data_IF_899971719589
#
_entry.id   IF_899971719589
#
_cell.length_a   1.000
_cell.length_b   1.000
_cell.length_c   1.000
_cell.angle_alpha   90.00
_cell.angle_beta   90.00
_cell.angle_gamma   90.00
#
_symmetry.space_group_name_H-M   'P 1'
#
loop_
_entity.id
_entity.type
_entity.pdbx_description
1 polymer ?
#
# COMPACT_ATOMS: atom_id res chain seq x y z
N UNK A 1 26.50 -11.11 11.29
CA UNK A 1 25.26 -11.57 11.58
C UNK A 1 25.22 -13.22 10.88
N UNK A 2 24.46 -14.42 11.23
CA UNK A 2 24.32 -15.00 10.76
C UNK A 2 23.41 -15.15 9.17
N UNK A 3 23.73 -15.11 8.35
CA UNK A 3 22.66 -15.41 6.72
C UNK A 3 21.31 -16.24 6.32
N UNK A 4 19.93 -15.54 6.34
CA UNK A 4 19.10 -16.05 6.79
C UNK A 4 18.77 -16.56 4.93
N UNK A 5 18.35 -17.54 4.92
CA UNK A 5 18.02 -17.97 3.33
C UNK A 5 16.53 -17.89 3.60
N UNK A 6 15.83 -16.45 2.85
CA UNK A 6 14.39 -16.09 3.00
C UNK A 6 13.79 -16.05 0.98
N UNK A 7 12.56 -16.40 1.91
CA UNK A 7 11.01 -16.53 0.50
C UNK A 7 10.24 -15.54 0.70
N UNK A 8 10.30 -14.29 -0.24
CA UNK A 8 9.54 -13.14 -0.32
C UNK A 8 8.19 -14.08 -1.27
N UNK A 9 7.14 -14.16 -0.68
CA UNK A 9 6.48 -15.23 -2.24
C UNK A 9 5.26 -14.22 -2.05
N UNK A 10 4.58 -14.41 -3.57
CA UNK A 10 3.52 -13.60 -3.60
C UNK A 10 3.13 -14.22 -5.50
N UNK A 11 1.58 -14.41 -5.38
CA UNK A 11 1.37 -14.59 -6.79
C UNK A 11 1.57 -13.29 -7.81
N UNK A 12 1.66 -12.28 -7.67
CA UNK A 12 2.12 -11.41 -8.35
C UNK A 12 3.49 -10.88 -8.00
N UNK A 13 4.50 -10.37 -9.08
CA UNK A 13 5.84 -10.05 -8.83
C UNK A 13 6.09 -9.15 -10.54
N UNK A 14 7.00 -8.55 -10.48
CA UNK A 14 7.28 -7.88 -11.99
C UNK A 14 7.68 -8.66 -13.05
N UNK A 15 7.25 -8.10 -13.71
CA UNK A 15 6.84 -6.94 -14.56
C UNK A 15 5.39 -6.51 -13.90
N UNK A 16 4.63 -7.25 -13.19
CA UNK A 16 3.22 -6.65 -12.56
C UNK A 16 3.75 -5.43 -11.98
N UNK A 17 2.81 -4.38 -11.39
CA UNK A 17 3.57 -3.61 -10.31
C UNK A 17 2.51 -3.35 -10.09
N UNK A 18 2.56 -2.90 -8.51
CA UNK A 18 1.70 -2.69 -7.25
C UNK A 18 2.29 -2.06 -6.04
N UNK A 19 1.92 -1.94 -5.43
CA UNK A 19 1.97 -1.65 -3.51
C UNK A 19 3.00 -2.53 -3.36
N UNK A 20 2.56 -3.61 -3.43
CA UNK A 20 2.72 -5.27 -2.89
C UNK A 20 4.25 -5.66 -3.29
N UNK A 21 4.35 -5.46 -4.58
CA UNK A 21 5.18 -5.98 -5.28
C UNK A 21 6.21 -4.56 -5.38
N UNK A 22 5.99 -3.54 -4.73
CA UNK A 22 7.29 -2.40 -4.62
C UNK A 22 8.13 -2.78 -3.45
N UNK A 23 6.87 -3.19 -2.24
CA UNK A 23 7.40 -3.61 -0.64
C UNK A 23 8.26 -5.02 -1.19
N UNK A 24 7.62 -5.60 -2.01
CA UNK A 24 8.59 -7.00 -1.86
C UNK A 24 9.61 -6.97 -2.42
N UNK A 25 9.93 -5.78 -3.71
CA UNK A 25 10.89 -5.60 -4.53
C UNK A 25 12.17 -4.84 -3.64
N UNK A 26 11.91 -4.14 -2.88
CA UNK A 26 12.56 -3.25 -1.67
C UNK A 26 13.04 -3.92 -0.71
N UNK A 27 12.37 -5.17 0.29
CA UNK A 27 12.25 -5.49 1.11
C UNK A 27 13.30 -6.62 0.66
N UNK A 28 13.34 -7.39 -0.67
CA UNK A 28 14.48 -8.33 -1.24
C UNK A 28 15.51 -7.74 -1.34
N UNK A 29 15.80 -6.49 -2.21
CA UNK A 29 16.80 -5.70 -2.29
C UNK A 29 17.70 -5.52 -1.17
N UNK A 30 16.99 -5.20 -0.22
CA UNK A 30 17.83 -4.31 1.28
C UNK A 30 18.25 -5.63 1.96
N UNK A 31 17.53 -6.95 2.22
CA UNK A 31 17.60 -8.33 2.82
C UNK A 31 19.32 -8.50 1.81
N UNK A 32 19.04 -9.05 0.31
CA UNK A 32 20.57 -8.82 -0.09
C UNK A 32 21.72 -8.39 0.02
N UNK A 33 20.95 -6.73 0.31
CA UNK A 33 22.16 -5.85 0.42
C UNK A 33 22.84 -6.04 1.80
N UNK A 34 21.93 -6.69 3.02
CA UNK A 34 22.84 -7.17 4.21
C UNK A 34 23.31 -8.58 4.10
N UNK A 35 23.16 -9.45 2.92
CA UNK A 35 24.44 -10.66 3.28
C UNK A 35 23.49 -12.00 2.98
N UNK A 36 22.04 -11.66 3.32
CA UNK A 36 20.83 -12.63 2.94
C UNK A 36 20.60 -13.16 1.80
N UNK A 37 20.80 -14.65 1.62
CA UNK A 37 20.35 -15.48 0.26
C UNK A 37 18.58 -15.02 0.17
N UNK A 38 18.47 -14.31 -0.83
CA UNK A 38 16.76 -13.70 -0.73
C UNK A 38 16.40 -14.48 -2.17
N UNK A 39 15.34 -14.63 -2.26
CA UNK A 39 14.42 -15.91 -3.38
C UNK A 39 13.08 -14.83 -2.92
N UNK A 40 12.40 -14.44 -4.82
CA UNK A 40 11.04 -13.50 -4.54
C UNK A 40 10.88 -15.14 -5.39
N UNK A 41 9.66 -15.82 -4.72
CA UNK A 41 8.98 -16.40 -5.56
C UNK A 41 7.29 -15.96 -5.78
N UNK A 42 6.88 -16.16 -7.13
CA UNK A 42 6.17 -15.81 -7.67
C UNK A 42 5.38 -16.41 -9.04
N UNK A 43 3.97 -16.46 -9.31
CA UNK A 43 3.93 -16.29 -10.69
C UNK A 43 4.11 -16.71 -12.35
N UNK A 44 4.31 -16.96 -12.85
CA UNK A 44 5.09 -16.91 -14.32
C UNK A 44 4.10 -16.30 -15.08
N UNK A 45 4.32 -14.71 -15.32
CA UNK A 45 3.60 -14.37 -16.14
C UNK A 45 4.00 -14.56 -17.35
N UNK A 46 3.31 -14.19 -18.72
CA UNK A 46 3.49 -14.55 -19.94
C UNK A 46 4.71 -13.53 -20.05
N UNK A 47 5.76 -13.95 -21.19
CA UNK A 47 6.82 -13.43 -21.61
C UNK A 47 8.21 -13.41 -20.53
N UNK A 48 7.99 -13.97 -18.56
CA UNK A 48 9.11 -14.25 -18.21
C UNK A 48 10.00 -15.47 -17.86
N UNK A 49 11.03 -15.52 -17.86
CA UNK A 49 11.45 -16.50 -17.79
C UNK A 49 11.37 -17.27 -16.51
N UNK A 50 12.06 -18.88 -16.06
CA UNK A 50 11.58 -19.19 -14.39
C UNK A 50 12.13 -19.16 -13.99
N UNK A 51 13.32 -18.49 -13.93
CA UNK A 51 14.58 -18.41 -12.78
C UNK A 51 14.93 -17.00 -13.41
N UNK A 52 15.61 -15.89 -12.84
CA UNK A 52 15.88 -14.55 -13.69
C UNK A 52 16.71 -14.20 -11.67
N UNK A 53 18.04 -14.03 -12.31
CA UNK A 53 19.24 -13.23 -11.33
C UNK A 53 19.25 -11.89 -11.08
N UNK A 54 18.83 -10.66 -10.38
CA UNK A 54 18.61 -9.46 -10.19
C UNK A 54 20.10 -9.25 -10.17
N UNK A 55 19.88 -7.90 -11.16
CA UNK A 55 21.12 -6.78 -10.45
C UNK A 55 21.25 -6.65 -9.15
N UNK A 56 20.29 -6.23 -8.17
CA UNK A 56 19.97 -6.14 -6.56
C UNK A 56 20.47 -7.25 -5.64
N UNK A 57 21.02 -8.43 -6.05
CA UNK A 57 21.21 -9.57 -5.52
C UNK A 57 20.75 -10.26 -4.72
N UNK A 58 19.20 -10.51 -5.15
CA UNK A 58 18.30 -11.51 -5.16
C UNK A 58 17.58 -12.51 -6.47
N UNK A 59 17.21 -13.31 -6.29
CA UNK A 59 16.67 -14.41 -7.42
C UNK A 59 15.33 -14.36 -6.92
N UNK A 60 14.55 -14.27 -8.52
CA UNK A 60 13.16 -14.82 -9.30
C UNK A 60 13.04 -15.75 -9.38
N UNK A 61 12.16 -16.56 -8.76
CA UNK A 61 12.04 -18.45 -9.34
C UNK A 61 9.90 -17.99 -9.47
N UNK A 62 10.01 -18.00 -10.24
CA UNK A 62 8.75 -18.68 -11.44
C UNK A 62 8.21 -19.86 -11.46
N UNK A 63 6.62 -20.12 -10.91
CA UNK A 63 6.13 -21.24 -11.20
C UNK A 63 4.53 -21.17 -11.81
N UNK A 64 4.54 -22.17 -12.53
CA UNK A 64 3.73 -22.31 -13.64
C UNK A 64 2.27 -21.97 -13.37
N UNK A 65 1.58 -21.03 -14.15
CA UNK A 65 0.85 -20.43 -14.00
C UNK A 65 -0.49 -19.85 -14.46
N UNK A 66 -1.76 -19.90 -14.70
CA UNK A 66 -3.15 -19.48 -14.86
C UNK A 66 -3.63 -18.56 -14.89
N UNK A 67 -4.02 -17.45 -15.77
CA UNK A 67 -4.43 -16.12 -14.99
C UNK A 67 -5.90 -16.28 -15.96
N UNK A 68 -7.24 -15.29 -15.12
CA UNK A 68 -8.35 -15.74 -15.09
C UNK A 68 -8.67 -13.93 -15.44
N UNK A 69 -8.98 -13.47 -16.73
CA UNK A 69 -9.40 -12.02 -16.45
C UNK A 69 -10.59 -11.64 -15.69
N UNK A 70 -11.18 -12.03 -14.76
CA UNK A 70 -12.28 -11.52 -14.69
C UNK A 70 -12.79 -10.20 -13.77
N UNK A 71 -11.63 -9.96 -12.86
CA UNK A 71 -11.53 -8.73 -12.52
C UNK A 71 -9.73 -8.51 -11.89
N UNK A 72 -9.45 -7.19 -12.12
CA UNK A 72 -8.15 -6.99 -11.15
C UNK A 72 -7.51 -6.33 -10.55
N UNK A 73 -6.84 -7.17 -9.83
CA UNK A 73 -5.67 -8.24 -10.01
C UNK A 73 -6.84 -9.96 -10.67
N UNK A 74 -5.98 -10.14 -11.68
CA UNK A 74 -6.40 -11.24 -12.67
C UNK A 74 -6.64 -12.65 -11.77
N UNK A 75 -7.97 -13.46 -11.37
CA UNK A 75 -7.87 -14.60 -10.63
C UNK A 75 -6.62 -15.41 -11.57
N UNK A 76 -5.36 -16.17 -10.42
CA UNK A 76 -4.65 -17.29 -10.83
C UNK A 76 -4.61 -17.98 -9.94
N UNK A 77 -4.27 -19.26 -10.67
CA UNK A 77 -4.20 -21.11 -10.43
C UNK A 77 -2.92 -21.26 -10.87
N UNK A 78 -2.02 -21.48 -10.16
CA UNK A 78 -0.40 -22.03 -9.95
C UNK A 78 -0.64 -23.44 -9.44
N UNK A 79 0.55 -23.73 -10.30
CA UNK A 79 1.03 -25.44 -9.56
C UNK A 79 2.82 -25.54 -9.60
N UNK A 80 2.98 -26.20 -8.49
CA UNK A 80 4.27 -26.34 -7.83
C UNK A 80 4.94 -25.54 -7.01
N UNK A 81 3.98 -24.69 -6.36
CA UNK A 81 4.63 -23.32 -5.61
C UNK A 81 5.11 -24.55 -3.93
N UNK A 82 4.72 -25.21 -3.57
CA UNK A 82 4.99 -26.18 -2.24
C UNK A 82 6.09 -26.85 -2.62
N UNK A 83 6.23 -27.46 -4.25
CA UNK A 83 7.66 -28.54 -4.51
C UNK A 83 8.69 -27.46 -4.53
N UNK A 84 8.48 -26.39 -5.07
CA UNK A 84 9.85 -25.30 -4.71
C UNK A 84 10.28 -24.32 -3.83
N UNK A 85 8.97 -24.48 -2.85
CA UNK A 85 9.68 -23.94 -1.42
C UNK A 85 10.25 -25.12 -0.83
N UNK A 86 9.77 -26.42 -0.86
CA UNK A 86 10.67 -27.60 -0.27
C UNK A 86 11.78 -27.60 -0.40
N UNK A 87 12.20 -27.67 -2.27
CA UNK A 87 13.65 -27.35 -2.91
C UNK A 87 14.35 -26.09 -2.58
N UNK A 88 13.64 -25.10 -2.54
CA UNK A 88 14.51 -23.90 -2.30
C UNK A 88 15.19 -23.96 -0.38
N UNK A 89 13.86 -24.88 0.34
CA UNK A 89 14.04 -25.09 1.96
C UNK A 89 14.65 -23.29 2.83
N UNK A 90 13.61 -22.58 2.49
CA UNK A 90 14.12 -21.82 3.51
C UNK A 90 14.38 -21.64 4.95
N UNK A 91 14.59 -20.55 5.79
CA UNK A 91 14.26 -20.43 7.15
C UNK A 91 13.69 -19.66 7.00
N UNK A 92 13.46 -19.00 5.90
CA UNK A 92 11.34 -18.05 6.67
C UNK A 92 10.90 -17.88 5.42
N UNK A 93 9.81 -18.07 5.19
CA UNK A 93 8.80 -17.47 3.85
C UNK A 93 7.94 -16.76 4.55
N UNK A 94 8.10 -15.13 3.61
CA UNK A 94 7.06 -14.14 3.78
C UNK A 94 5.80 -13.99 2.92
N UNK A 95 4.98 -14.20 3.03
CA UNK A 95 3.62 -14.59 2.15
C UNK A 95 3.03 -13.07 2.25
N UNK A 96 2.65 -12.68 0.79
CA UNK A 96 1.90 -10.82 0.71
C UNK A 96 0.67 -10.73 0.22
N UNK A 97 0.10 -12.14 -0.08
CA UNK A 97 -1.24 -11.98 -0.60
C UNK A 97 -1.54 -12.95 -0.21
N UNK A 98 -3.36 -12.95 -0.52
CA UNK A 98 -4.68 -13.54 -0.17
C UNK A 98 -5.30 -13.54 -1.64
N UNK A 99 -6.08 -14.53 -1.90
CA UNK A 99 -7.51 -14.60 -2.59
C UNK A 99 -6.83 -15.37 -3.93
N UNK A 100 -5.48 -15.99 -3.84
CA UNK A 100 -5.14 -17.26 -5.23
C UNK A 100 -5.34 -18.20 -4.25
N UNK A 101 -6.30 -18.98 -4.46
CA UNK A 101 -6.72 -20.36 -4.20
C UNK A 101 -5.98 -21.38 -4.26
N UNK A 102 -4.98 -21.74 -5.22
CA UNK A 102 -4.22 -22.94 -5.27
C UNK A 102 -2.68 -22.22 -4.83
N UNK A 103 -2.55 -21.12 -4.87
CA UNK A 103 -1.14 -20.79 -4.41
C UNK A 103 -1.22 -20.38 -2.49
N UNK A 104 -2.45 -20.02 -2.63
CA UNK A 104 -2.73 -20.21 -0.43
C UNK A 104 -3.13 -21.62 0.09
N UNK A 105 -3.39 -22.26 -0.76
CA UNK A 105 -3.43 -23.74 -0.46
C UNK A 105 -2.02 -24.31 -0.55
N UNK A 106 -0.88 -24.03 -1.12
CA UNK A 106 0.00 -24.98 -1.00
C UNK A 106 0.91 -23.67 0.71
N UNK A 107 1.23 -22.84 0.20
CA UNK A 107 1.77 -21.68 1.27
C UNK A 107 0.87 -22.67 2.65
N UNK A 108 -0.39 -22.88 3.27
CA UNK A 108 -0.79 -23.22 4.13
C UNK A 108 -0.02 -24.87 4.22
N UNK A 109 -0.17 -25.17 3.10
CA UNK A 109 0.65 -27.10 3.84
C UNK A 109 1.90 -26.81 3.82
N UNK A 110 2.79 -26.11 3.50
CA UNK A 110 4.28 -25.62 3.49
C UNK A 110 4.22 -25.96 4.73
N UNK A 111 5.43 -26.19 5.75
CA UNK A 111 5.54 -26.78 7.19
C UNK A 111 6.75 -25.93 8.11
N UNK A 112 7.34 -25.39 6.59
CA UNK A 112 8.69 -24.26 7.44
C UNK A 112 8.14 -23.50 8.53
N UNK A 113 9.11 -22.61 8.50
CA UNK A 113 8.69 -20.83 8.82
C UNK A 113 8.13 -20.30 8.13
N UNK A 114 7.24 -19.72 8.93
CA UNK A 114 6.23 -18.63 8.12
C UNK A 114 5.86 -17.42 8.02
N UNK A 115 5.65 -16.34 7.77
CA UNK A 115 5.05 -14.88 8.20
C UNK A 115 4.12 -14.69 7.22
N UNK A 116 3.30 -14.01 7.62
CA UNK A 116 2.19 -13.56 6.47
C UNK A 116 2.22 -11.74 6.74
N UNK A 117 2.56 -11.26 5.53
CA UNK A 117 2.05 -9.67 5.62
C UNK A 117 0.97 -9.14 5.15
N UNK A 118 0.08 -8.99 6.21
CA UNK A 118 -1.35 -8.43 5.52
C UNK A 118 -1.10 -6.95 5.42
N UNK A 119 -1.98 -7.23 4.37
CA UNK A 119 -1.68 -5.02 3.73
C UNK A 119 -2.96 -4.78 3.18
N UNK A 120 -4.24 -5.34 3.68
CA UNK A 120 -5.80 -4.43 3.61
C UNK A 120 -5.85 -4.67 4.88
N UNK A 121 -7.06 -3.69 4.61
CA UNK A 121 -8.03 -4.11 5.98
C UNK A 121 -8.78 -5.44 5.46
N UNK A 122 -9.89 -6.31 6.36
CA UNK A 122 -10.67 -7.48 6.56
C UNK A 122 -11.95 -6.99 5.47
N UNK A 123 -12.46 -7.61 4.30
CA UNK A 123 -13.52 -7.29 3.84
C UNK A 123 -13.19 -6.17 3.00
N UNK A 124 -11.82 -5.63 2.64
CA UNK A 124 -12.01 -4.60 1.84
C UNK A 124 -12.79 -4.13 0.45
N UNK A 125 -13.29 -3.21 -0.01
CA UNK A 125 -14.47 -2.64 -0.57
C UNK A 125 -15.25 -1.96 -0.22
N UNK A 126 -16.69 -2.05 -0.79
CA UNK A 126 -17.51 -1.26 -1.07
C UNK A 126 -18.62 -1.76 -1.38
N UNK A 127 -19.81 -2.00 -0.12
CA UNK A 127 -21.51 -2.65 -1.25
C UNK A 127 -21.11 -4.18 -1.63
N UNK A 128 -21.31 -4.42 -2.51
CA UNK A 128 -21.35 -6.21 -3.05
C UNK A 128 -20.14 -6.93 -3.21
N UNK A 129 -18.85 -6.26 -2.99
CA UNK A 129 -17.90 -6.25 -3.03
C UNK A 129 -16.83 -6.35 -2.00
N UNK A 130 -17.60 -5.56 -1.14
CA UNK A 130 -16.66 -5.84 0.95
C UNK A 130 -17.51 -6.77 1.18
N UNK A 131 -18.62 -7.12 0.93
CA UNK A 131 -19.14 -8.15 1.15
C UNK A 131 -18.62 -9.56 0.46
N UNK A 132 -18.41 -9.92 -0.50
CA UNK A 132 -17.35 -10.93 -1.08
C UNK A 132 -16.33 -10.92 -0.36
N UNK A 133 -15.90 -9.82 -0.34
CA UNK A 133 -14.13 -9.86 0.49
C UNK A 133 -14.05 -10.02 1.64
N UNK A 134 -15.24 -10.28 2.61
CA UNK A 134 -15.42 -10.30 3.62
C UNK A 134 -15.90 -11.85 4.09
N UNK A 135 -16.35 -12.09 3.09
CA UNK A 135 -16.65 -13.72 3.10
C UNK A 135 -15.17 -14.42 2.50
N UNK A 136 -14.56 -14.13 1.76
CA UNK A 136 -13.49 -14.46 1.18
C UNK A 136 -12.10 -14.75 2.26
N UNK A 137 -12.31 -13.81 2.79
CA UNK A 137 -11.58 -13.48 4.11
C UNK A 137 -11.87 -14.52 5.44
N UNK A 138 -13.02 -14.49 5.65
CA UNK A 138 -13.31 -15.01 6.68
C UNK A 138 -13.31 -16.85 6.56
N UNK A 139 -13.13 -17.07 4.70
CA UNK A 139 -12.98 -18.81 4.72
C UNK A 139 -10.93 -18.69 4.75
N UNK A 140 -10.58 -17.83 4.43
CA UNK A 140 -9.11 -17.76 4.82
C UNK A 140 -8.67 -17.61 5.86
N UNK A 141 -9.29 -16.92 6.93
CA UNK A 141 -9.15 -17.30 8.36
C UNK A 141 -8.13 -18.55 8.78
N UNK A 142 -8.71 -19.23 8.31
CA UNK A 142 -8.32 -21.00 8.55
C UNK A 142 -6.84 -20.88 8.29
N UNK A 143 -6.47 -20.24 7.27
CA UNK A 143 -5.19 -20.81 6.55
C UNK A 143 -4.24 -19.51 6.86
N UNK A 144 -4.51 -18.63 7.40
CA UNK A 144 -3.86 -17.27 7.89
C UNK A 144 -3.47 -17.85 9.68
N UNK A 145 -4.15 -18.77 10.30
CA UNK A 145 -3.92 -19.17 11.36
C UNK A 145 -2.96 -20.42 11.10
N UNK A 146 -2.35 -20.79 10.01
CA UNK A 146 -1.14 -21.64 10.04
C UNK A 146 0.06 -21.02 9.91
N UNK A 147 0.49 -19.84 10.11
CA UNK A 147 1.37 -18.58 10.17
C UNK A 147 1.34 -18.80 11.62
N UNK A 148 3.07 -18.71 11.32
CA UNK A 148 3.72 -18.17 12.44
C UNK A 148 3.42 -16.96 13.44
N UNK A 149 3.71 -15.96 12.41
CA UNK A 149 3.70 -14.74 12.81
C UNK A 149 2.88 -14.05 11.64
N UNK A 150 2.44 -12.65 12.01
CA UNK A 150 1.55 -11.70 10.66
C UNK A 150 2.26 -10.40 11.26
N UNK A 151 2.70 -9.93 9.98
CA UNK A 151 2.69 -8.53 9.94
C UNK A 151 1.67 -7.77 9.34
N UNK A 152 1.41 -7.04 10.29
CA UNK A 152 -0.04 -5.61 9.89
C UNK A 152 1.00 -4.56 9.42
N UNK A 153 0.46 -3.99 8.23
CA UNK A 153 1.30 -2.52 7.85
C UNK A 153 0.46 -1.28 8.37
N UNK A 154 -0.36 -1.15 9.34
CA UNK A 154 -0.79 -0.31 10.18
C UNK A 154 -1.50 -0.64 11.42
N UNK A 155 -1.55 -0.46 12.78
CA UNK A 155 -1.82 0.10 13.62
C UNK A 155 -3.59 -0.58 13.58
N UNK A 156 -3.96 0.28 12.65
CA UNK A 156 -5.69 0.11 12.00
C UNK A 156 -5.70 -1.25 11.67
N UNK A 157 -4.79 -2.01 11.22
CA UNK A 157 -5.16 -3.31 10.07
C UNK A 157 -4.92 -4.08 11.59
N UNK A 158 -3.67 -3.86 12.11
CA UNK A 158 -3.34 -4.82 13.21
C UNK A 158 -4.78 -4.89 14.48
N UNK A 159 -5.61 -3.66 14.19
CA UNK A 159 -6.50 -3.61 15.10
C UNK A 159 -7.65 -4.41 14.84
N UNK A 160 -8.13 -4.63 13.29
CA UNK A 160 -9.19 -5.17 12.38
C UNK A 160 -8.57 -6.77 13.30
N UNK A 161 -7.76 -7.13 12.64
CA UNK A 161 -7.21 -8.58 12.53
C UNK A 161 -7.83 -9.01 13.83
N UNK A 162 -7.29 -8.65 15.43
CA UNK A 162 -7.62 -8.17 16.61
C UNK A 162 -8.96 -8.57 16.61
N UNK A 163 -9.79 -7.21 15.78
CA UNK A 163 -11.54 -7.75 16.25
C UNK A 163 -11.77 -8.95 15.73
N UNK A 164 -11.46 -9.43 14.74
CA UNK A 164 -11.56 -10.85 13.95
C UNK A 164 -11.22 -11.89 14.32
N UNK A 165 -10.69 -12.28 15.40
CA UNK A 165 -9.87 -12.55 16.51
C UNK A 165 -8.57 -13.73 16.15
N UNK A 166 -7.74 -12.47 15.85
CA UNK A 166 -6.32 -13.57 15.49
C UNK A 166 -5.50 -13.01 16.51
N UNK A 167 -4.91 -13.56 17.55
CA UNK A 167 -4.28 -13.38 18.59
C UNK A 167 -3.07 -12.54 18.42
N UNK A 168 -3.66 -11.06 19.23
CA UNK A 168 -2.44 -9.83 19.35
C UNK A 168 -0.68 -10.22 19.53
N UNK A 169 -0.54 -11.44 20.12
CA UNK A 169 0.76 -11.95 20.42
C UNK A 169 1.24 -12.49 19.11
N UNK A 170 0.72 -12.92 18.07
CA UNK A 170 1.12 -13.10 16.76
C UNK A 170 1.17 -11.98 15.59
N UNK A 171 0.66 -11.20 16.32
CA UNK A 171 0.87 -9.48 15.29
C UNK A 171 2.23 -8.39 15.61
N UNK A 172 2.98 -8.64 14.60
CA UNK A 172 3.69 -7.01 15.35
C UNK A 172 3.56 -6.47 13.67
N UNK A 173 3.31 -4.85 14.22
CA UNK A 173 3.08 -3.30 13.36
C UNK A 173 4.47 -3.32 13.09
N UNK A 174 4.64 -3.54 11.11
CA UNK A 174 6.08 -2.80 10.56
C UNK A 174 5.05 -2.12 9.48
N UNK A 175 5.54 -1.08 9.47
CA UNK A 175 4.88 0.22 8.48
C UNK A 175 5.75 0.17 6.84
N UNK A 176 4.53 0.04 5.94
CA UNK A 176 5.40 0.75 4.55
C UNK A 176 6.38 1.86 4.56
N UNK A 177 7.25 2.09 4.04
CA UNK A 177 8.30 3.20 3.56
C UNK A 177 7.83 3.72 2.46
N UNK A 178 9.09 4.93 2.47
CA UNK A 178 9.36 6.00 1.46
C UNK A 178 10.64 5.41 0.64
N UNK A 179 10.71 5.46 -0.53
CA UNK A 179 12.11 4.95 -0.66
C UNK A 179 13.27 6.04 -0.89
N UNK A 180 12.88 7.42 -1.14
CA UNK A 180 13.80 8.69 -1.32
C UNK A 180 12.99 9.82 -0.31
N UNK A 181 13.57 10.61 0.22
CA UNK A 181 13.02 11.25 0.66
C UNK A 181 13.61 13.05 -0.37
N UNK A 182 12.99 13.39 -1.28
CA UNK A 182 13.58 14.36 -2.31
C UNK A 182 13.63 15.55 -1.64
N UNK A 183 14.52 16.00 -2.50
CA UNK A 183 14.84 18.05 -2.38
C UNK A 183 13.37 18.85 -1.88
N UNK A 184 13.12 19.48 -1.14
CA UNK A 184 11.71 19.85 -1.10
C UNK A 184 12.43 21.52 -1.93
N UNK A 185 11.13 21.66 -3.00
CA UNK A 185 10.74 22.46 -3.57
C UNK A 185 10.58 23.85 -2.89
N UNK A 186 10.91 25.09 -3.11
CA UNK A 186 10.41 26.52 -3.26
C UNK A 186 9.39 26.89 -4.24
N UNK A 187 9.28 26.38 -4.99
CA UNK A 187 8.10 26.02 -6.34
C UNK A 187 6.81 25.67 -6.31
N UNK A 188 5.69 26.15 -6.05
CA UNK A 188 4.59 26.43 -5.26
C UNK A 188 3.52 26.88 -6.85
N UNK A 189 3.52 26.07 -7.26
CA UNK A 189 2.26 26.12 -8.23
C UNK A 189 0.48 26.66 -7.92
N UNK A 190 -0.12 26.98 -8.43
CA UNK A 190 -1.22 27.24 -8.68
C UNK A 190 -2.41 26.05 -8.65
N UNK A 191 -2.20 25.27 -7.91
CA UNK A 191 -3.18 23.93 -8.05
C UNK A 191 -2.91 22.91 -6.50
N UNK A 192 -4.19 22.47 -6.61
CA UNK A 192 -4.55 21.13 -5.53
C UNK A 192 -4.39 19.91 -6.36
N UNK A 193 -3.59 18.94 -5.18
CA UNK A 193 -3.21 17.86 -6.69
C UNK A 193 -3.88 16.60 -5.50
N UNK A 194 -4.66 15.62 -6.58
CA UNK A 194 -5.33 14.31 -6.10
C UNK A 194 -4.48 13.22 -7.04
N UNK A 195 -3.79 12.06 -6.51
CA UNK A 195 -3.22 11.29 -7.29
C UNK A 195 -3.91 9.78 -6.37
N UNK A 196 -4.41 8.38 -7.61
CA UNK A 196 -4.01 7.79 -6.93
C UNK A 196 -5.51 6.82 -8.44
N UNK A 197 -5.65 5.09 -8.17
CA UNK A 197 -6.55 5.12 -9.15
C UNK A 197 -7.87 5.43 -8.54
N UNK A 198 -8.60 5.36 -10.13
CA UNK A 198 -9.76 6.29 -9.85
C UNK A 198 -10.81 4.87 -9.53
N UNK A 199 -10.89 4.62 -8.39
CA UNK A 199 -11.90 3.33 -7.29
C UNK A 199 -12.58 3.91 -6.62
N UNK A 200 -13.94 3.14 -6.66
CA UNK A 200 -15.40 3.97 -5.63
C UNK A 200 -14.56 3.95 -3.80
N UNK A 201 -13.69 3.50 -3.92
CA UNK A 201 -12.71 3.80 -2.34
C UNK A 201 -12.19 4.35 -2.20
N UNK A 202 -11.66 5.81 -3.55
CA UNK A 202 -11.10 6.90 -3.11
C UNK A 202 -11.93 8.25 -3.07
N UNK A 203 -13.30 7.88 -2.97
CA UNK A 203 -14.55 9.30 -2.94
C UNK A 203 -14.00 10.38 -3.75
N UNK A 204 -13.78 9.98 -4.98
CA UNK A 204 -13.38 11.42 -6.08
C UNK A 204 -14.64 12.03 -6.14
N UNK A 205 -16.50 11.17 -6.03
CA UNK A 205 -17.14 11.82 -6.43
C UNK A 205 -17.41 13.04 -5.14
N UNK A 206 -17.53 12.55 -4.07
CA UNK A 206 -17.19 13.55 -3.32
C UNK A 206 -16.25 14.80 -3.31
N UNK A 207 -15.35 14.60 -4.02
CA UNK A 207 -13.92 15.62 -3.73
C UNK A 207 -15.05 16.47 -5.70
N UNK A 208 -15.13 16.22 -6.07
CA UNK A 208 -16.14 17.11 -7.56
C UNK A 208 -17.28 17.74 -6.64
N UNK A 209 -18.22 17.09 -6.27
CA UNK A 209 -18.73 17.74 -5.41
C UNK A 209 -18.47 19.08 -4.72
N UNK A 210 -17.29 18.21 -4.08
CA UNK A 210 -16.63 20.18 -3.24
C UNK A 210 -16.12 21.19 -3.62
N UNK A 211 -15.62 20.51 -4.99
CA UNK A 211 -14.99 21.70 -6.40
C UNK A 211 -15.66 22.31 -6.50
N UNK A 212 -17.29 22.19 -6.10
CA UNK A 212 -18.53 23.55 -6.68
C UNK A 212 -18.31 24.82 -5.49
N UNK A 213 -17.66 24.48 -4.63
CA UNK A 213 -17.73 25.69 -3.40
C UNK A 213 -16.50 25.98 -3.34
N UNK A 214 -15.33 25.36 -4.33
CA UNK A 214 -13.82 26.17 -4.14
C UNK A 214 -13.61 26.30 -5.32
N UNK A 215 -12.94 27.75 -5.24
CA UNK A 215 -12.15 28.55 -6.68
C UNK A 215 -10.91 28.09 -7.02
N UNK A 216 -10.74 27.26 -6.74
CA UNK A 216 -9.10 27.20 -7.24
C UNK A 216 -9.09 25.61 -8.31
N UNK A 217 -7.86 25.61 -8.95
CA UNK A 217 -7.53 24.40 -9.67
C UNK A 217 -7.10 23.39 -9.05
N UNK A 218 -7.64 21.91 -9.46
CA UNK A 218 -7.47 20.87 -9.02
C UNK A 218 -6.78 19.79 -10.11
N UNK A 219 -6.01 19.05 -9.70
CA UNK A 219 -5.24 18.23 -10.50
C UNK A 219 -5.29 16.98 -10.03
N UNK A 220 -6.30 16.02 -10.82
CA UNK A 220 -6.23 14.77 -10.41
C UNK A 220 -5.86 13.47 -11.92
N UNK A 221 -4.83 12.55 -11.30
CA UNK A 221 -3.85 11.62 -12.01
C UNK A 221 -4.21 10.68 -11.38
N UNK A 222 -4.43 9.84 -12.15
CA UNK A 222 -4.76 8.47 -12.47
C UNK A 222 -5.78 7.70 -12.96
N UNK A 223 -6.14 6.27 -13.39
CA UNK A 223 -7.16 5.91 -14.16
C UNK A 223 -7.81 4.58 -13.52
N UNK A 224 -9.19 4.16 -14.09
CA UNK A 224 -9.51 3.73 -12.94
C UNK A 224 -11.21 3.31 -13.56
N UNK A 225 -11.75 2.22 -13.12
CA UNK A 225 -13.62 2.16 -13.51
C UNK A 225 -14.09 3.59 -13.37
N UNK A 226 -13.92 3.95 -12.29
CA UNK A 226 -15.14 5.37 -11.85
C UNK A 226 -14.29 6.78 -12.67
N UNK A 227 -13.44 6.91 -13.89
CA UNK A 227 -12.67 7.50 -14.51
C UNK A 227 -13.97 8.16 -15.18
N UNK A 228 -14.60 7.50 -16.24
CA UNK A 228 -15.81 7.69 -16.64
C UNK A 228 -16.89 8.27 -16.00
N UNK A 229 -17.25 7.98 -15.02
CA UNK A 229 -18.47 8.72 -13.85
C UNK A 229 -17.92 9.90 -13.52
N UNK A 230 -16.30 10.15 -13.02
CA UNK A 230 -16.11 11.45 -12.94
C UNK A 230 -15.84 12.52 -13.57
N UNK A 231 -15.60 12.33 -15.30
CA UNK A 231 -15.49 13.11 -15.85
C UNK A 231 -16.95 13.84 -16.28
N UNK A 232 -17.61 12.92 -16.24
CA UNK A 232 -19.38 13.08 -15.98
C UNK A 232 -19.98 14.00 -15.31
N UNK A 233 -19.71 13.79 -14.10
CA UNK A 233 -19.47 14.92 -13.01
C UNK A 233 -18.83 16.25 -13.20
N UNK A 234 -17.66 16.11 -13.17
CA UNK A 234 -17.22 17.55 -14.01
C UNK A 234 -18.06 18.50 -14.82
N UNK A 235 -18.31 17.16 -16.17
CA UNK A 235 -18.83 18.11 -17.50
C UNK A 235 -20.56 18.62 -16.24
N UNK A 236 -21.63 17.69 -15.68
CA UNK A 236 -22.30 17.90 -14.53
C UNK A 236 -22.30 19.44 -14.09
N UNK A 237 -21.37 19.69 -13.27
CA UNK A 237 -20.67 21.12 -12.77
C UNK A 237 -20.25 21.91 -13.11
N UNK A 238 -20.33 21.41 -14.30
CA UNK A 238 -19.47 22.84 -15.00
C UNK A 238 -18.12 23.16 -14.61
N UNK A 239 -17.57 22.15 -13.85
CA UNK A 239 -15.93 22.82 -13.83
C UNK A 239 -14.72 22.14 -14.34
N UNK A 240 -15.21 22.11 -16.08
CA UNK A 240 -13.78 21.70 -16.94
C UNK A 240 -12.96 22.68 -16.93
N UNK A 241 -12.73 23.96 -16.91
CA UNK A 241 -12.04 24.79 -16.33
C UNK A 241 -11.19 24.86 -15.12
N UNK A 242 -11.56 24.33 -14.08
CA UNK A 242 -10.82 24.01 -12.57
C UNK A 242 -10.68 23.01 -12.51
N UNK A 243 -11.14 21.62 -13.15
CA UNK A 243 -10.79 20.15 -12.97
C UNK A 243 -10.13 19.61 -14.05
N UNK A 244 -8.51 19.70 -13.80
CA UNK A 244 -7.99 19.30 -14.80
C UNK A 244 -7.60 17.64 -14.83
N UNK A 245 -8.43 16.61 -15.15
CA UNK A 245 -8.14 14.71 -15.57
C UNK A 245 -6.89 14.43 -16.15
N UNK A 246 -6.05 14.29 -15.71
CA UNK A 246 -4.41 14.33 -17.42
C UNK A 246 -4.40 12.50 -16.79
N UNK A 247 -5.19 12.10 -16.21
CA UNK A 247 -5.44 10.07 -16.07
C UNK A 247 -4.02 9.44 -16.12
N UNK A 248 -3.74 8.81 -16.67
CA UNK A 248 -2.14 8.08 -16.03
C UNK A 248 -0.71 9.22 -16.40
N UNK A 249 -0.06 9.84 -15.45
CA UNK A 249 1.09 10.69 -15.49
C UNK A 249 2.01 9.77 -15.53
N UNK A 250 3.51 10.15 -16.64
CA UNK A 250 4.88 9.52 -16.34
C UNK A 250 5.06 9.54 -14.58
N UNK A 251 6.28 8.99 -14.50
CA UNK A 251 6.90 9.25 -12.95
C UNK A 251 7.38 10.39 -12.96
N UNK A 252 8.23 11.11 -13.78
CA UNK A 252 8.64 12.32 -13.64
C UNK A 252 7.58 13.19 -13.33
N UNK A 253 6.20 13.09 -14.32
CA UNK A 253 5.32 14.29 -14.24
C UNK A 253 4.87 14.36 -12.91
N UNK A 254 4.61 13.00 -12.29
CA UNK A 254 4.32 12.61 -10.72
C UNK A 254 5.27 13.45 -9.71
N UNK A 255 6.55 13.05 -9.73
CA UNK A 255 7.16 13.54 -9.18
C UNK A 255 7.23 15.46 -9.37
N UNK A 256 7.10 16.16 -10.63
CA UNK A 256 7.03 17.38 -10.48
C UNK A 256 5.52 17.85 -9.86
N UNK A 257 4.39 17.21 -9.86
CA UNK A 257 3.28 17.63 -9.58
C UNK A 257 3.42 17.48 -7.85
N UNK A 258 3.52 16.27 -7.42
CA UNK A 258 3.78 16.07 -6.01
C UNK A 258 4.78 17.79 -5.17
N UNK A 259 5.86 17.67 -6.01
CA UNK A 259 6.90 18.77 -5.27
C UNK A 259 6.32 20.61 -5.76
N UNK A 260 5.50 20.13 -6.62
CA UNK A 260 5.19 21.56 -6.83
C UNK A 260 3.56 22.37 -6.47
N UNK A 261 2.59 21.04 -6.12
CA UNK A 261 1.62 21.09 -5.88
C UNK A 261 1.10 22.39 -4.44
N UNK A 262 0.24 22.95 -3.97
CA UNK A 262 0.17 23.73 -3.03
C UNK A 262 -0.17 22.67 -2.00
N UNK A 263 -1.16 21.72 -1.89
CA UNK A 263 -1.43 20.64 -0.77
C UNK A 263 -2.05 19.49 -1.35
N UNK A 264 -2.01 18.64 -1.04
CA UNK A 264 -2.55 17.01 -1.42
C UNK A 264 -3.69 17.07 -0.70
N UNK A 265 -4.93 16.29 -1.44
CA UNK A 265 -6.37 16.03 -0.96
C UNK A 265 -6.84 14.18 -1.44
N UNK A 266 -6.94 14.28 -0.37
CA UNK A 266 -7.25 12.41 -0.25
C UNK A 266 -8.46 12.19 0.14
N UNK A 267 -9.96 12.00 -0.59
CA UNK A 267 -11.05 11.65 0.06
C UNK A 267 -11.80 10.37 0.54
N UNK A 268 -10.40 9.65 0.32
CA UNK A 268 -11.01 8.32 0.93
C UNK A 268 -12.22 7.75 1.42
N UNK A 269 -12.97 6.72 1.40
CA UNK A 269 -13.77 6.28 2.01
C UNK A 269 -13.49 4.88 2.98
N UNK A 270 -12.47 4.29 2.07
CA UNK A 270 -11.61 3.48 2.60
C UNK A 270 -9.83 3.39 2.26
N UNK A 271 -9.13 3.45 3.11
CA UNK A 271 -7.27 3.27 2.76
C UNK A 271 -7.01 2.83 4.13
N UNK A 272 -6.44 1.37 3.53
CA UNK A 272 -5.88 0.78 4.44
C UNK A 272 -4.46 1.09 4.89
N UNK A 273 -3.69 2.34 3.81
CA UNK A 273 -2.33 2.50 3.97
C UNK A 273 -2.11 3.92 3.84
N UNK A 274 -2.33 4.38 2.58
CA UNK A 274 -2.54 6.26 1.64
C UNK A 274 -0.82 6.02 1.21
N UNK A 275 -0.29 5.44 0.60
CA UNK A 275 0.95 5.44 0.21
C UNK A 275 1.36 6.79 -0.67
N UNK A 276 0.55 7.35 -1.00
CA UNK A 276 -0.31 8.48 -2.02
C UNK A 276 0.17 9.56 -1.42
N UNK A 277 -0.56 9.77 -0.03
CA UNK A 277 -0.79 10.50 0.93
C UNK A 277 0.60 10.66 2.01
N UNK A 278 1.84 9.36 2.12
CA UNK A 278 3.16 9.49 2.48
C UNK A 278 3.99 9.82 1.42
N UNK A 279 3.79 9.66 -0.02
CA UNK A 279 4.50 10.80 -0.71
C UNK A 279 4.47 12.12 -0.76
N UNK A 280 2.78 12.23 -0.60
CA UNK A 280 2.80 13.69 -0.75
C UNK A 280 3.48 14.18 0.76
N UNK A 281 3.50 13.84 1.91
CA UNK A 281 4.14 14.28 3.14
C UNK A 281 5.57 14.16 2.65
N UNK A 282 6.45 13.09 2.01
CA UNK A 282 7.37 13.56 1.87
C UNK A 282 8.28 14.62 1.28
N UNK A 283 7.59 15.48 -0.06
CA UNK A 283 7.55 16.53 -0.13
C UNK A 283 6.95 17.78 0.54
N UNK A 284 7.02 17.56 1.98
CA UNK A 284 6.38 18.75 2.34
C UNK A 284 4.71 19.05 2.44
N UNK A 285 3.78 18.42 1.97
CA UNK A 285 2.78 18.86 1.30
C UNK A 285 1.79 18.39 2.09
N UNK A 286 1.23 19.24 3.23
CA UNK A 286 -0.03 19.05 3.67
C UNK A 286 -0.86 18.75 2.98
N UNK A 287 -2.21 17.58 4.20
CA UNK A 287 -3.16 17.22 3.26
C UNK A 287 -4.40 17.38 3.67
N UNK A 288 -5.09 17.65 3.01
CA UNK A 288 -6.46 17.67 3.37
C UNK A 288 -7.48 16.07 2.95
N UNK A 289 -7.31 15.16 4.07
CA UNK A 289 -8.08 14.07 3.66
C UNK A 289 -9.33 13.87 4.89
N UNK A 290 -9.81 12.54 4.61
CA UNK A 290 -11.05 11.71 5.14
C UNK A 290 -10.07 10.72 7.00
N UNK A 291 -10.58 11.23 7.86
CA UNK A 291 -10.65 10.26 8.91
C UNK A 291 -11.01 8.59 8.85
N UNK A 292 -10.12 8.24 7.55
CA UNK A 292 -10.75 7.13 7.52
C UNK A 292 -9.23 6.33 7.93
N UNK A 293 -9.79 4.68 8.36
CA UNK A 293 -8.68 3.30 8.74
C UNK A 293 -7.17 3.91 9.11
N UNK A 294 -6.36 3.60 8.07
CA UNK A 294 -4.84 3.67 8.09
C UNK A 294 -4.58 5.33 7.92
N UNK A 295 -5.72 6.19 7.22
CA UNK A 295 -4.89 7.64 7.11
C UNK A 295 -4.59 8.44 8.27
N UNK A 296 -5.25 8.61 9.61
CA UNK A 296 -4.85 8.85 11.07
C UNK A 296 -3.08 8.61 10.97
N UNK A 297 -3.23 7.40 11.13
CA UNK A 297 -1.76 7.09 11.88
C UNK A 297 -0.72 7.32 10.99
N UNK A 298 -0.97 7.43 9.43
CA UNK A 298 0.06 7.51 8.46
C UNK A 298 0.50 9.24 8.46
N UNK A 299 -0.91 10.00 8.41
CA UNK A 299 -0.89 11.39 7.91
C UNK A 299 -0.84 12.21 9.15
N UNK A 300 -0.82 11.73 10.66
CA UNK A 300 -0.46 12.36 11.73
C UNK A 300 -1.13 13.67 11.78
N UNK A 301 -0.31 14.95 12.53
CA UNK A 301 -0.53 15.85 12.60
C UNK A 301 -0.28 17.00 11.57
N UNK A 302 -0.04 15.72 10.54
CA UNK A 302 0.41 17.06 8.72
C UNK A 302 -0.79 16.82 8.02
N UNK A 303 -1.99 16.44 8.82
CA UNK A 303 -3.16 16.70 7.71
C UNK A 303 -4.35 17.29 8.21
N UNK A 304 -5.21 18.04 7.20
CA UNK A 304 -6.64 18.45 7.51
C UNK A 304 -7.86 17.39 7.65
N UNK A 305 -8.38 17.04 8.55
CA UNK A 305 -9.43 16.12 8.85
C UNK A 305 -10.65 16.34 8.62
N UNK A 306 -11.32 16.01 7.78
CA UNK A 306 -12.59 15.39 7.08
C UNK A 306 -13.87 14.34 7.55
N UNK A 307 -14.68 14.36 7.73
CA UNK A 307 -15.30 12.77 8.05
C UNK A 307 -15.19 12.20 6.21
N UNK A 308 -15.46 11.14 6.23
CA UNK A 308 -15.45 10.23 5.26
C UNK A 308 -17.20 10.51 4.31
N UNK A 309 -17.19 10.84 3.06
CA UNK A 309 -18.33 10.77 2.05
C UNK A 309 -18.86 12.60 2.83
N UNK A 310 -18.26 13.56 2.98
CA UNK A 310 -18.66 14.83 3.09
C UNK A 310 -17.86 15.74 2.30
N UNK A 311 -19.14 16.28 1.40
CA UNK A 311 -18.49 16.78 -0.04
C UNK A 311 -18.00 18.49 0.89
N UNK A 312 -19.11 18.81 1.92
CA UNK A 312 -19.15 19.97 2.33
C UNK A 312 -17.86 20.36 3.63
N UNK A 313 -17.46 19.32 4.37
CA UNK A 313 -16.48 19.49 5.19
C UNK A 313 -15.00 19.76 3.90
N UNK A 314 -14.55 18.96 3.28
CA UNK A 314 -14.11 18.50 1.88
C UNK A 314 -13.56 20.04 1.90
N UNK A 315 -15.26 21.15 0.93
CA UNK A 315 -15.23 22.10 0.72
C UNK A 315 -14.19 23.30 1.56
N UNK A 316 -14.84 22.99 2.67
CA UNK A 316 -14.68 23.85 3.94
C UNK A 316 -12.88 23.58 4.27
N UNK A 317 -12.33 22.67 4.35
CA UNK A 317 -11.44 22.04 4.80
C UNK A 317 -9.93 22.43 3.47
N UNK A 318 -10.48 22.38 2.14
CA UNK A 318 -9.59 22.84 1.03
C UNK A 318 -9.88 24.83 1.03
N UNK A 319 -10.56 25.33 1.46
CA UNK A 319 -10.89 26.70 1.46
C UNK A 319 -10.06 27.31 2.27
N UNK A 320 -10.41 26.54 3.65
CA UNK A 320 -9.65 26.94 4.75
C UNK A 320 -8.03 26.81 4.62
N UNK A 321 -7.48 25.93 4.24
CA UNK A 321 -6.24 25.66 3.62
C UNK A 321 -5.84 26.19 2.22
N UNK A 322 -6.42 27.07 1.46
CA UNK A 322 -6.08 27.96 0.69
C UNK A 322 -6.14 29.27 0.89
N UNK A 323 -6.41 29.56 1.89
CA UNK A 323 -6.61 30.71 2.73
C UNK A 323 -5.92 31.47 4.11
N UNK A 324 -5.75 30.16 4.62
CA UNK A 324 -4.76 30.08 6.15
C UNK A 324 -3.15 29.92 5.70
N UNK A 325 -2.59 30.52 5.07
CA UNK A 325 -1.03 30.18 5.18
C UNK A 325 -0.67 29.54 6.06
N UNK A 326 -0.39 30.65 7.64
CA UNK A 326 0.01 29.53 8.44
C UNK A 326 -0.72 28.32 9.02
N UNK A 327 -1.76 27.89 8.98
CA UNK A 327 -2.37 26.80 8.94
C UNK A 327 -1.57 26.02 8.46
N UNK A 328 -1.45 26.68 7.01
CA UNK A 328 -0.92 25.52 6.31
C UNK A 328 0.78 25.09 6.07
N UNK A 329 1.31 26.37 6.31
CA UNK A 329 3.04 25.83 6.62
C UNK A 329 3.06 25.17 7.77
N UNK A 330 2.36 25.64 9.14
CA UNK A 330 2.51 24.13 10.50
C UNK A 330 2.46 22.87 9.98
N UNK A 331 1.19 22.90 8.58
CA UNK A 331 1.19 21.25 8.90
C UNK A 331 2.06 20.87 7.65
N UNK A 332 2.59 21.43 6.88
CA UNK A 332 3.68 21.34 5.52
C UNK A 332 5.22 20.68 6.80
N UNK A 333 5.16 21.76 7.51
CA UNK A 333 6.63 21.56 8.67
C UNK A 333 6.15 19.93 9.34
N UNK A 334 5.22 19.73 9.83
CA UNK A 334 4.37 18.32 10.07
C UNK A 334 4.71 17.45 9.53
N UNK A 335 4.53 17.67 7.93
CA UNK A 335 4.90 16.73 6.75
C UNK A 335 5.26 16.05 6.60
N UNK A 336 6.81 17.07 6.92
CA UNK A 336 8.02 16.32 6.72
C UNK A 336 8.97 16.10 8.37
N UNK A 337 8.35 16.24 8.99
CA UNK A 337 8.25 15.45 10.11
C UNK A 337 7.90 14.21 10.07
N UNK A 338 6.44 13.67 10.25
CA UNK A 338 6.19 12.49 10.12
C UNK A 338 6.77 11.46 8.86
N UNK A 339 6.77 11.69 7.25
CA UNK A 339 7.25 11.47 6.83
C UNK A 339 8.93 11.00 6.57
N UNK A 340 9.93 11.64 7.62
CA UNK A 340 11.00 11.06 7.97
C UNK A 340 10.83 10.04 9.02
N UNK A 341 9.69 9.79 9.39
CA UNK A 341 9.88 8.54 10.81
C UNK A 341 9.49 7.12 10.12
N UNK A 342 9.09 7.05 8.29
CA UNK A 342 9.31 6.08 7.53
C UNK A 342 9.92 5.34 6.80
N UNK A 343 11.54 5.49 7.17
CA UNK A 343 12.33 4.70 6.67
C UNK A 343 12.57 3.26 6.35
N UNK A 344 13.25 2.86 5.24
CA UNK A 344 13.72 1.92 4.52
C UNK A 344 14.86 0.86 6.01
N UNK A 345 15.06 2.11 6.34
CA UNK A 345 16.22 1.23 7.27
C UNK A 345 15.98 0.82 8.79
N UNK A 346 14.56 1.62 8.82
CA UNK A 346 14.37 1.30 10.28
C UNK A 346 13.58 -0.17 10.30
N UNK A 347 12.68 -0.07 8.91
CA UNK A 347 11.44 -1.22 8.56
C UNK A 347 12.38 -2.46 8.29
N UNK A 348 13.42 -2.92 7.71
CA UNK A 348 14.60 -3.84 7.82
C UNK A 348 14.84 -3.95 8.85
N UNK A 349 15.21 -3.40 9.61
CA UNK A 349 15.62 -3.49 10.72
C UNK A 349 14.83 -4.74 11.71
N UNK A 350 13.58 -3.81 11.86
CA UNK A 350 12.18 -4.47 12.31
C UNK A 350 11.91 -5.67 12.09
N UNK A 351 11.86 -6.11 10.74
CA UNK A 351 11.51 -7.39 10.01
C UNK A 351 12.66 -8.07 10.01
N UNK A 352 14.10 -7.92 9.72
CA UNK A 352 15.18 -8.98 10.37
C UNK A 352 15.10 -9.53 11.52
N UNK A 353 14.76 -8.31 12.36
CA UNK A 353 14.84 -9.03 14.05
C UNK A 353 13.57 -9.92 14.32
N UNK A 354 12.20 -9.42 13.62
CA UNK A 354 11.48 -10.32 13.85
C UNK A 354 11.20 -11.70 12.91
N UNK A 355 11.98 -11.78 11.50
CA UNK A 355 12.52 -13.35 11.38
C UNK A 355 13.13 -14.04 12.09
N UNK A 356 14.00 -13.43 12.27
CA UNK A 356 15.27 -13.98 13.44
C UNK A 356 14.43 -14.53 14.64
N UNK A 357 13.56 -14.34 15.05
CA UNK A 357 12.83 -14.23 16.53
C UNK A 357 12.08 -15.75 16.07
N UNK A 358 11.21 -15.38 14.98
CA UNK A 358 10.45 -16.29 14.25
C UNK A 358 11.46 -18.01 14.08
N UNK A 359 12.97 -17.76 13.15
CA UNK A 359 13.31 -18.81 12.84
C UNK A 359 13.92 -19.32 14.59
N UNK A 360 14.13 -18.61 15.30
CA UNK A 360 14.98 -19.07 16.37
C UNK A 360 13.74 -19.78 17.54
N UNK A 361 12.41 -19.23 17.01
CA UNK A 361 11.17 -19.65 18.00
C UNK A 361 11.42 -18.94 19.45
N UNK A 362 12.07 -17.74 19.56
CA UNK A 362 11.90 -17.00 20.49
C UNK A 362 11.09 -15.69 20.80
N UNK A 363 9.84 -15.72 19.61
CA UNK A 363 8.50 -14.77 19.92
C UNK A 363 7.84 -14.95 21.41
N UNK A 364 8.03 -13.89 21.44
CA UNK A 364 7.11 -13.57 22.90
C UNK A 364 8.23 -13.51 23.95
N UNK A 365 9.48 -14.00 23.78
CA UNK A 365 10.81 -13.89 25.20
C UNK A 365 11.20 -12.15 24.97
N UNK A 366 10.63 -11.19 26.04
CA UNK A 366 11.39 -9.87 26.10
C UNK A 366 12.64 -10.49 26.57
N UNK A 367 14.12 -9.42 25.52
CA UNK A 367 14.54 -9.21 26.03
C UNK A 367 14.63 -8.43 27.52
N UNK A 368 14.83 -8.90 28.88
CA UNK A 368 15.45 -8.21 29.92
C UNK A 368 16.23 -7.39 29.63
#
# INVERSE_FOLDING_TARGET
>A
METLKIVEANPFFYPYQGGIEHRMHMTSKLFAKRGHDVTVLTSRLPDTPEEEETEYGYRIVRVPAKFINIYNPPYVRTKGVLEKLNGISPDIVNYNYRWAPSFDGDMARYQGKKNFTYHNMWGEGVGIQGWMSERNDNLYKKKLLTYDHIVAITDCVRDDLVRRGIDPSKITVIDNCLETFPELSDEEGEFILNLGRMVKTKGLDYLIEAMKQVDYKLVMCGKGPESKKIEKLVRKYGLQDRVDMRGWVSEEEKLRLMSTCKFFVMPSIYEAYGLAALEALSYGKPIVCTDVDGLPGNVKDAGYYVKPKDSEGLAKGINEMLTDDSLRKQLSENAIKVSRAFTWDDQIAKTEKLYRAIVDGTLGQSSE
#
